data_IF_927503860464
#
_entry.id   IF_927503860464
#
_cell.length_a   1.000
_cell.length_b   1.000
_cell.length_c   1.000
_cell.angle_alpha   90.00
_cell.angle_beta   90.00
_cell.angle_gamma   90.00
#
_symmetry.space_group_name_H-M   'P 1'
#
loop_
_entity.id
_entity.type
_entity.pdbx_description
1 polymer ?
#
# COMPACT_ATOMS: atom_id res chain seq x y z
N UNK A 1 8.80 -86.79 -51.12
CA UNK A 1 8.07 -85.54 -51.86
C UNK A 1 7.35 -86.31 -52.30
N UNK A 2 5.59 -85.79 -52.14
CA UNK A 2 4.59 -86.26 -53.30
C UNK A 2 4.61 -85.64 -54.74
N UNK A 3 4.53 -86.66 -55.74
CA UNK A 3 4.77 -86.43 -57.26
C UNK A 3 4.15 -85.41 -57.44
N UNK A 4 2.56 -84.67 -56.98
CA UNK A 4 1.83 -83.71 -57.25
C UNK A 4 3.02 -82.51 -57.14
N UNK A 5 3.59 -82.83 -56.48
CA UNK A 5 4.86 -81.02 -56.13
C UNK A 5 5.65 -80.76 -57.04
N UNK A 6 6.20 -81.76 -58.32
CA UNK A 6 6.80 -81.61 -59.41
C UNK A 6 5.92 -80.97 -60.66
N UNK A 7 4.75 -80.62 -60.50
CA UNK A 7 4.37 -79.68 -61.62
C UNK A 7 4.76 -78.32 -61.64
N UNK A 8 5.09 -78.22 -62.75
CA UNK A 8 5.93 -76.31 -63.04
C UNK A 8 4.95 -75.47 -62.39
N UNK A 9 3.66 -75.54 -62.23
CA UNK A 9 3.09 -74.44 -61.53
C UNK A 9 3.14 -74.21 -60.09
N UNK A 10 3.47 -75.37 -59.05
CA UNK A 10 3.52 -76.05 -57.70
C UNK A 10 5.19 -75.45 -57.24
N UNK A 11 6.38 -75.77 -58.71
CA UNK A 11 7.23 -75.30 -58.81
C UNK A 11 7.51 -73.99 -58.58
N UNK A 12 6.85 -73.21 -59.13
CA UNK A 12 6.57 -71.25 -59.51
C UNK A 12 6.19 -71.26 -58.29
N UNK A 13 5.08 -71.09 -57.76
CA UNK A 13 4.70 -70.91 -55.75
C UNK A 13 5.24 -70.83 -55.14
N UNK A 14 6.32 -72.20 -54.97
CA UNK A 14 7.16 -72.69 -53.63
C UNK A 14 8.17 -71.35 -54.08
N UNK A 15 8.68 -71.27 -55.31
CA UNK A 15 9.98 -70.09 -55.78
C UNK A 15 9.57 -68.61 -55.66
N UNK A 16 7.84 -68.36 -55.49
CA UNK A 16 7.46 -67.51 -55.86
C UNK A 16 7.52 -67.02 -53.24
N UNK A 17 6.56 -68.26 -52.85
CA UNK A 17 6.38 -67.74 -51.40
C UNK A 17 8.24 -67.65 -50.79
N UNK A 18 9.35 -68.70 -51.65
CA UNK A 18 10.57 -68.60 -50.68
C UNK A 18 11.02 -66.99 -51.49
N UNK A 19 10.85 -66.58 -52.18
CA UNK A 19 11.29 -65.08 -52.66
C UNK A 19 10.28 -64.22 -51.45
N UNK A 20 9.38 -64.08 -51.08
CA UNK A 20 8.64 -63.38 -50.39
C UNK A 20 9.32 -63.43 -49.06
N UNK A 21 9.32 -64.82 -48.78
CA UNK A 21 9.58 -65.04 -47.21
C UNK A 21 11.02 -64.72 -47.21
N UNK A 22 11.81 -64.90 -47.89
CA UNK A 22 13.68 -64.27 -48.18
C UNK A 22 13.58 -62.50 -48.22
N UNK A 23 12.25 -62.11 -48.94
CA UNK A 23 11.85 -59.94 -48.38
C UNK A 23 11.81 -60.34 -47.32
N UNK A 24 10.85 -60.63 -46.73
CA UNK A 24 10.10 -60.51 -45.23
C UNK A 24 11.13 -60.51 -44.59
N UNK A 25 12.20 -61.69 -44.38
CA UNK A 25 13.33 -61.59 -43.59
C UNK A 25 14.25 -60.51 -43.41
N UNK A 26 14.14 -59.97 -44.92
CA UNK A 26 15.34 -59.08 -44.99
C UNK A 26 15.02 -57.88 -44.27
N UNK A 27 13.15 -57.66 -44.11
CA UNK A 27 12.98 -57.04 -44.17
C UNK A 27 12.69 -56.26 -42.52
N UNK A 28 12.63 -57.53 -41.80
CA UNK A 28 12.57 -57.70 -40.16
C UNK A 28 13.74 -57.48 -39.69
N UNK A 29 15.07 -58.41 -40.36
CA UNK A 29 16.27 -58.52 -39.97
C UNK A 29 17.22 -57.23 -40.04
N UNK A 30 15.96 -56.03 -40.90
CA UNK A 30 16.61 -55.15 -41.06
C UNK A 30 15.76 -53.82 -40.62
N UNK A 31 15.01 -54.31 -39.65
CA UNK A 31 14.48 -53.48 -38.96
C UNK A 31 14.91 -53.99 -37.40
N UNK A 32 15.13 -55.29 -37.01
CA UNK A 32 15.71 -55.57 -36.00
C UNK A 32 17.23 -54.52 -35.75
N UNK A 33 18.11 -54.91 -36.58
CA UNK A 33 19.35 -54.01 -36.81
C UNK A 33 19.60 -52.91 -36.33
N UNK A 34 18.25 -51.30 -36.68
CA UNK A 34 18.35 -50.35 -36.93
C UNK A 34 17.20 -50.32 -35.73
N UNK A 35 17.34 -49.20 -34.53
CA UNK A 35 16.60 -49.43 -33.79
C UNK A 35 15.38 -47.84 -33.82
N UNK A 36 16.43 -47.15 -34.81
CA UNK A 36 15.60 -46.08 -35.09
C UNK A 36 14.28 -46.39 -36.31
N UNK A 37 14.56 -47.40 -37.10
CA UNK A 37 13.41 -48.03 -37.70
C UNK A 37 12.46 -48.16 -37.24
N UNK A 38 12.75 -49.22 -35.99
CA UNK A 38 11.21 -49.63 -34.88
C UNK A 38 10.53 -48.52 -33.99
N UNK A 39 11.42 -47.35 -33.92
CA UNK A 39 10.59 -46.42 -33.61
C UNK A 39 9.95 -45.25 -34.68
N UNK A 40 10.13 -45.81 -35.87
CA UNK A 40 9.75 -45.06 -37.28
C UNK A 40 8.20 -46.11 -36.80
N UNK A 41 8.06 -47.17 -36.94
CA UNK A 41 7.41 -48.40 -36.88
C UNK A 41 6.45 -48.19 -35.93
N UNK A 42 6.82 -47.70 -34.62
CA UNK A 42 5.86 -47.70 -33.51
C UNK A 42 5.18 -46.65 -33.41
N UNK A 43 6.01 -45.40 -34.03
CA UNK A 43 5.31 -43.85 -33.92
C UNK A 43 4.11 -43.95 -35.18
N UNK A 44 4.15 -44.47 -36.14
CA UNK A 44 3.34 -45.03 -36.97
C UNK A 44 1.90 -45.37 -36.60
N UNK A 45 2.53 -46.36 -35.75
CA UNK A 45 1.04 -47.22 -35.03
C UNK A 45 0.41 -46.58 -33.97
N UNK A 46 0.89 -46.00 -32.86
CA UNK A 46 0.40 -44.80 -32.29
C UNK A 46 -0.19 -43.85 -33.15
N UNK A 47 -0.18 -43.14 -34.09
CA UNK A 47 -0.64 -42.39 -34.81
C UNK A 47 -2.37 -43.39 -35.73
N UNK A 48 -2.02 -44.24 -36.02
CA UNK A 48 -3.06 -45.18 -36.29
C UNK A 48 -4.07 -45.21 -34.71
N UNK A 49 -3.51 -45.35 -34.01
CA UNK A 49 -4.08 -45.97 -32.62
C UNK A 49 -4.87 -44.74 -32.35
N UNK A 50 -4.33 -43.38 -32.35
CA UNK A 50 -4.96 -42.00 -32.20
C UNK A 50 -5.90 -41.55 -32.85
N UNK A 51 -5.86 -42.34 -34.13
CA UNK A 51 -6.67 -42.12 -35.22
C UNK A 51 -7.98 -43.15 -34.76
N UNK A 52 -7.84 -44.41 -34.64
CA UNK A 52 -9.16 -44.67 -34.47
C UNK A 52 -9.38 -45.11 -33.40
N UNK A 53 -9.10 -44.20 -32.31
CA UNK A 53 -9.07 -44.71 -30.69
C UNK A 53 -9.39 -43.21 -29.96
N UNK A 54 -8.94 -41.98 -30.82
CA UNK A 54 -9.03 -40.55 -30.04
C UNK A 54 -10.59 -40.38 -30.07
N UNK A 55 -10.54 -39.49 -28.70
CA UNK A 55 -11.44 -38.89 -28.38
C UNK A 55 -11.40 -37.40 -27.92
N UNK A 56 -12.19 -36.17 -28.01
CA UNK A 56 -11.97 -35.13 -27.58
C UNK A 56 -11.80 -35.15 -25.82
N UNK A 57 -11.01 -34.32 -25.29
CA UNK A 57 -11.55 -34.15 -24.16
C UNK A 57 -12.63 -33.49 -23.95
N UNK A 58 -13.23 -34.50 -22.51
CA UNK A 58 -14.35 -34.61 -22.03
C UNK A 58 -14.68 -33.09 -21.16
N UNK A 59 -13.71 -33.38 -20.46
CA UNK A 59 -13.44 -31.99 -19.31
C UNK A 59 -12.86 -30.33 -19.72
N UNK A 60 -13.35 -29.16 -19.56
CA UNK A 60 -12.44 -28.43 -19.42
C UNK A 60 -11.81 -28.48 -18.39
N UNK A 61 -10.27 -27.85 -18.54
CA UNK A 61 -9.23 -27.11 -17.88
C UNK A 61 -9.51 -25.64 -17.56
N UNK A 62 -10.56 -25.15 -16.79
CA UNK A 62 -10.90 -23.58 -15.92
C UNK A 62 -9.32 -23.44 -15.60
N UNK A 63 -8.81 -22.30 -16.20
CA UNK A 63 -7.47 -21.84 -15.23
C UNK A 63 -7.81 -21.14 -14.85
N UNK A 64 -7.05 -20.34 -13.79
CA UNK A 64 -7.14 -19.79 -12.76
C UNK A 64 -7.81 -17.91 -13.26
N UNK A 65 -7.15 -17.81 -14.88
CA UNK A 65 -7.29 -16.89 -15.36
C UNK A 65 -8.65 -16.88 -16.08
N UNK A 66 -9.34 -18.02 -16.12
CA UNK A 66 -10.42 -18.05 -16.76
C UNK A 66 -11.58 -18.13 -15.63
N UNK A 67 -11.29 -18.22 -14.69
CA UNK A 67 -12.53 -18.53 -13.78
C UNK A 67 -12.95 -17.29 -12.77
N UNK A 68 -14.23 -16.66 -13.52
CA UNK A 68 -15.24 -15.96 -13.02
C UNK A 68 -15.84 -15.52 -11.74
N UNK A 69 -15.47 -16.63 -11.04
CA UNK A 69 -15.83 -16.32 -9.75
C UNK A 69 -14.45 -16.11 -8.58
N UNK A 70 -14.39 -15.46 -7.72
CA UNK A 70 -13.69 -14.95 -6.48
C UNK A 70 -12.82 -16.43 -6.41
N UNK A 71 -11.63 -16.87 -6.68
CA UNK A 71 -11.17 -17.92 -6.46
C UNK A 71 -10.85 -17.17 -4.61
N UNK A 72 -11.15 -18.12 -3.94
CA UNK A 72 -11.45 -17.97 -2.42
C UNK A 72 -9.64 -17.68 -1.68
N UNK A 73 -8.73 -17.04 -1.99
CA UNK A 73 -7.59 -17.17 -1.34
C UNK A 73 -7.68 -16.83 0.12
N UNK A 74 -6.49 -17.31 1.09
CA UNK A 74 -6.79 -17.66 2.30
C UNK A 74 -6.58 -15.96 3.01
N UNK A 75 -6.35 -15.10 2.06
CA UNK A 75 -6.40 -13.68 2.47
C UNK A 75 -7.86 -12.87 2.90
N UNK A 76 -8.56 -13.67 1.45
CA UNK A 76 -10.14 -13.41 1.68
C UNK A 76 -10.65 -14.12 2.69
N UNK A 77 -10.02 -15.46 3.65
CA UNK A 77 -10.91 -15.54 4.89
C UNK A 77 -10.71 -15.03 5.89
N UNK A 78 -9.78 -14.07 5.94
CA UNK A 78 -9.67 -13.09 7.46
C UNK A 78 -10.42 -12.11 7.16
N UNK A 79 -10.98 -11.87 8.72
CA UNK A 79 -12.08 -11.31 8.78
C UNK A 79 -11.98 -9.51 8.55
N UNK A 80 -12.57 -8.81 7.91
CA UNK A 80 -12.73 -7.22 7.61
C UNK A 80 -13.25 -6.68 9.38
N UNK A 81 -12.02 -5.86 9.43
CA UNK A 81 -12.54 -4.66 11.11
C UNK A 81 -11.85 -4.36 11.17
N UNK A 82 -11.94 -3.31 11.68
CA UNK A 82 -10.87 -1.68 12.54
C UNK A 82 -10.17 -2.79 13.72
N UNK A 83 -8.36 -2.47 13.79
CA UNK A 83 -7.48 -3.39 14.72
C UNK A 83 -6.90 -2.14 15.17
N UNK A 84 -6.43 -2.24 16.74
CA UNK A 84 -5.41 -1.29 16.77
C UNK A 84 -4.21 -2.41 16.96
N UNK A 85 -3.33 -1.42 16.30
CA UNK A 85 -2.08 -2.14 16.12
C UNK A 85 -0.73 -0.79 17.17
N UNK A 86 -0.54 -2.22 17.97
CA UNK A 86 0.47 -0.59 18.96
C UNK A 86 2.00 -1.76 18.74
N UNK A 87 3.09 -0.34 19.15
CA UNK A 87 4.38 -0.97 18.77
C UNK A 87 4.86 -0.70 20.18
N UNK A 88 5.63 -1.19 20.90
CA UNK A 88 6.35 -0.81 22.29
C UNK A 88 7.62 0.23 21.68
N UNK A 89 8.33 0.66 23.17
CA UNK A 89 9.77 1.18 22.91
C UNK A 89 11.04 0.54 22.85
N UNK A 90 10.28 -0.85 22.86
CA UNK A 90 11.07 -2.30 22.72
C UNK A 90 11.00 -3.22 21.54
N UNK A 91 10.39 -2.14 20.50
CA UNK A 91 10.22 -3.05 19.05
C UNK A 91 9.07 -4.18 19.61
N UNK A 92 8.51 -4.34 20.51
CA UNK A 92 7.37 -5.96 20.53
C UNK A 92 6.15 -5.01 19.95
N UNK A 93 5.21 -6.15 19.45
CA UNK A 93 4.30 -5.19 18.22
C UNK A 93 3.34 -6.35 18.58
N UNK A 94 1.91 -5.63 19.06
CA UNK A 94 0.87 -6.43 18.70
C UNK A 94 -0.03 -5.73 18.36
N UNK A 95 -1.69 -6.41 17.94
CA UNK A 95 -2.77 -6.19 17.47
C UNK A 95 -3.81 -6.80 18.62
N UNK A 96 -4.82 -5.77 18.44
CA UNK A 96 -6.00 -5.80 19.29
C UNK A 96 -7.44 -5.73 18.81
N UNK A 97 -8.24 -6.33 18.80
CA UNK A 97 -9.31 -6.77 17.44
C UNK A 97 -10.43 -5.92 17.98
N UNK A 98 -10.23 -5.38 19.28
CA UNK A 98 -11.56 -4.29 19.82
C UNK A 98 -11.16 -3.14 20.01
N UNK A 99 -11.15 -1.84 19.22
CA UNK A 99 -10.73 -0.26 18.85
C UNK A 99 -11.45 0.02 19.66
N UNK A 100 -12.83 -0.49 20.55
CA UNK A 100 -13.74 0.68 21.07
C UNK A 100 -13.05 0.96 22.46
N UNK A 101 -11.70 0.78 23.32
CA UNK A 101 -10.36 1.03 24.21
C UNK A 101 -9.40 1.22 23.55
N UNK A 102 -8.99 2.29 23.14
CA UNK A 102 -7.39 2.98 23.03
C UNK A 102 -6.95 2.68 24.45
N UNK A 103 -5.71 2.36 24.18
CA UNK A 103 -4.39 1.93 25.93
C UNK A 103 -4.95 3.59 26.50
N UNK A 104 -5.45 3.14 28.50
CA UNK A 104 -5.20 4.56 28.77
C UNK A 104 -4.29 5.34 28.76
N UNK A 105 -2.96 4.77 28.46
CA UNK A 105 -1.79 5.53 28.37
C UNK A 105 -1.19 5.64 26.81
N UNK A 106 -0.54 6.14 26.36
CA UNK A 106 0.62 5.82 25.56
C UNK A 106 2.25 5.28 26.13
N UNK A 107 2.03 5.50 27.31
CA UNK A 107 3.82 5.28 28.11
C UNK A 107 4.38 4.44 27.57
N UNK A 108 3.71 2.79 27.39
CA UNK A 108 4.46 1.69 26.80
C UNK A 108 4.97 1.96 25.51
N UNK A 109 4.27 2.52 24.80
CA UNK A 109 4.12 2.83 23.45
C UNK A 109 5.14 3.53 22.52
N UNK A 110 5.08 3.32 21.77
CA UNK A 110 6.32 4.27 20.33
C UNK A 110 5.19 4.89 19.01
N UNK A 111 4.21 3.64 18.74
CA UNK A 111 3.47 3.98 17.53
C UNK A 111 1.95 3.45 17.64
N UNK A 112 1.01 4.28 17.92
CA UNK A 112 0.02 3.40 17.89
C UNK A 112 -0.91 3.64 16.50
N UNK A 113 -1.72 3.21 15.70
CA UNK A 113 -2.29 2.95 14.93
C UNK A 113 -3.87 2.07 14.74
N UNK A 114 -4.89 2.61 14.10
CA UNK A 114 -6.30 1.71 13.98
C UNK A 114 -5.55 1.85 12.74
N UNK A 115 -5.95 0.79 12.36
CA UNK A 115 -5.80 0.08 10.78
C UNK A 115 -6.89 -1.31 10.56
N UNK A 116 -6.89 -1.26 8.78
CA UNK A 116 -8.02 -2.63 8.95
C UNK A 116 -6.58 -4.04 9.00
N UNK A 117 -7.70 -5.14 9.24
CA UNK A 117 -6.98 -6.37 10.05
C UNK A 117 -6.52 -7.05 8.36
N UNK A 118 -7.39 -6.58 7.17
CA UNK A 118 -6.94 -7.38 6.27
C UNK A 118 -5.92 -6.60 5.48
N UNK A 119 -5.03 -5.22 5.91
CA UNK A 119 -4.26 -4.25 5.11
C UNK A 119 -3.24 -4.81 6.03
N UNK A 120 -1.99 -4.23 5.13
CA UNK A 120 -0.49 -4.20 5.37
C UNK A 120 0.08 -3.25 6.03
N UNK A 121 0.69 -3.58 7.13
CA UNK A 121 1.41 -2.67 8.00
C UNK A 121 3.00 -2.56 7.07
N UNK A 122 3.34 -1.41 6.76
CA UNK A 122 4.26 -0.85 6.68
C UNK A 122 4.64 0.17 7.45
N UNK A 123 6.09 -0.56 7.96
CA UNK A 123 7.44 -0.18 8.99
C UNK A 123 8.22 0.24 8.65
N UNK A 124 8.55 1.65 8.75
CA UNK A 124 10.33 2.76 8.31
C UNK A 124 10.76 2.66 9.92
N UNK A 125 11.82 2.15 9.58
CA UNK A 125 12.89 2.22 10.58
C UNK A 125 13.52 3.86 10.48
N UNK A 126 14.19 4.40 11.37
CA UNK A 126 14.95 5.56 11.69
C UNK A 126 15.96 5.40 10.94
N UNK A 127 16.34 4.38 10.66
CA UNK A 127 17.51 4.27 9.82
C UNK A 127 17.39 4.41 8.04
N UNK A 128 16.23 4.76 7.90
CA UNK A 128 15.67 4.32 6.25
C UNK A 128 14.91 3.53 5.71
N UNK A 129 15.19 2.27 6.26
CA UNK A 129 14.83 1.04 5.51
C UNK A 129 13.51 0.52 6.10
N UNK A 130 12.54 -0.02 4.88
CA UNK A 130 10.98 -0.15 5.32
C UNK A 130 10.56 -2.18 5.63
N UNK A 131 9.78 -2.32 5.99
CA UNK A 131 9.33 -3.34 6.11
C UNK A 131 7.86 -3.76 6.04
N UNK A 132 7.34 -5.20 5.58
CA UNK A 132 5.75 -5.22 5.52
C UNK A 132 5.20 -6.20 6.28
N UNK A 133 4.35 -6.26 7.01
CA UNK A 133 3.71 -7.42 7.44
C UNK A 133 2.21 -7.35 7.41
N UNK A 134 1.47 -8.55 7.03
CA UNK A 134 0.50 -8.45 6.86
C UNK A 134 -0.35 -8.56 8.33
N UNK A 135 -1.28 -7.40 8.35
CA UNK A 135 -1.75 -6.88 9.57
C UNK A 135 -2.44 -8.43 10.68
N UNK A 136 -3.25 -9.26 9.96
CA UNK A 136 -3.77 -10.41 10.53
C UNK A 136 -2.68 -10.95 10.89
N UNK A 137 -1.41 -11.30 10.44
CA UNK A 137 -0.64 -12.20 11.25
C UNK A 137 0.14 -11.86 12.54
N UNK A 138 -0.26 -10.13 12.73
CA UNK A 138 0.80 -10.08 14.20
C UNK A 138 0.05 -10.61 15.16
N UNK A 139 0.63 -10.59 16.39
CA UNK A 139 0.23 -11.41 17.66
C UNK A 139 -1.12 -10.53 18.23
N UNK A 140 -2.41 -11.41 18.34
CA UNK A 140 -3.55 -11.07 19.02
C UNK A 140 -3.02 -10.99 20.18
N UNK A 141 -3.37 -10.08 20.78
CA UNK A 141 -3.29 -9.50 22.02
C UNK A 141 -4.36 -10.33 23.12
N UNK A 142 -4.16 -11.51 23.79
CA UNK A 142 -5.05 -12.31 24.51
C UNK A 142 -4.76 -11.81 25.76
N UNK A 143 -3.66 -11.90 26.11
CA UNK A 143 -3.44 -11.39 27.95
C UNK A 143 -2.10 -10.03 28.12
N UNK A 144 -1.57 -10.10 29.36
CA UNK A 144 -0.85 -9.04 29.64
C UNK A 144 -0.38 -9.18 29.10
N UNK A 145 0.52 -9.23 27.90
CA UNK A 145 1.89 -8.53 27.46
C UNK A 145 1.68 -7.90 26.55
N UNK A 146 2.87 -7.12 25.96
CA UNK A 146 3.01 -6.00 24.91
C UNK A 146 3.21 -6.37 23.66
N UNK A 147 3.12 -7.98 23.18
CA UNK A 147 3.28 -8.40 21.87
C UNK A 147 4.56 -9.64 21.95
N UNK A 148 5.21 -9.51 20.66
CA UNK A 148 5.95 -10.31 20.09
C UNK A 148 7.27 -8.83 19.51
N UNK A 149 8.25 -9.26 19.75
CA UNK A 149 9.58 -8.64 18.98
C UNK A 149 9.96 -8.41 17.53
N UNK A 150 9.61 -7.31 16.89
CA UNK A 150 9.74 -7.00 15.88
C UNK A 150 11.10 -8.03 15.27
N UNK A 151 12.57 -8.26 16.16
CA UNK A 151 13.36 -8.78 15.33
C UNK A 151 13.04 -10.39 15.00
N UNK A 152 11.89 -11.22 15.61
CA UNK A 152 11.46 -12.42 15.72
C UNK A 152 10.03 -12.40 14.40
N UNK A 153 9.66 -11.34 14.28
CA UNK A 153 8.21 -11.40 13.46
C UNK A 153 8.80 -10.61 11.94
N UNK A 154 10.03 -9.54 11.71
CA UNK A 154 10.25 -9.59 10.68
C UNK A 154 12.14 -9.99 10.14
N UNK A 155 12.02 -10.87 9.31
CA UNK A 155 13.35 -10.96 8.74
C UNK A 155 14.49 -9.80 8.44
N UNK A 156 15.59 -9.68 8.82
CA UNK A 156 16.41 -8.81 8.56
C UNK A 156 16.64 -7.75 9.35
N UNK A 157 14.79 -7.73 10.37
CA UNK A 157 15.09 -6.30 11.34
C UNK A 157 16.12 -6.32 12.40
N UNK A 158 17.55 -5.57 12.27
CA UNK A 158 18.36 -5.66 13.20
C UNK A 158 18.14 -4.91 15.17
N UNK A 159 18.99 -5.53 15.81
CA UNK A 159 18.69 -5.35 17.11
C UNK A 159 18.93 -3.61 17.88
N UNK A 160 19.51 -2.82 16.70
CA UNK A 160 19.57 -1.37 17.22
C UNK A 160 19.19 -0.58 16.29
N UNK A 161 17.42 -1.33 15.36
CA UNK A 161 16.54 -0.95 14.74
C UNK A 161 15.27 -0.35 15.51
N UNK A 162 15.16 1.09 15.44
CA UNK A 162 14.03 1.93 15.97
C UNK A 162 13.01 2.30 15.21
N UNK A 163 11.69 1.93 15.29
CA UNK A 163 10.64 2.09 14.19
C UNK A 163 10.42 3.80 14.62
N UNK A 164 10.42 4.55 13.22
CA UNK A 164 9.95 5.78 12.89
C UNK A 164 8.69 6.19 13.01
N UNK A 165 8.10 5.08 11.61
CA UNK A 165 6.85 5.30 11.41
C UNK A 165 5.96 4.18 11.25
N UNK A 166 4.78 3.85 11.16
CA UNK A 166 3.92 2.56 10.83
C UNK A 166 2.92 3.15 10.20
N UNK A 167 2.46 2.54 9.26
CA UNK A 167 1.66 2.73 7.81
C UNK A 167 0.52 1.70 7.77
N UNK A 168 -1.03 2.23 7.47
CA UNK A 168 -1.74 0.96 7.32
C UNK A 168 -1.96 1.20 5.71
N UNK A 169 -1.59 -0.01 5.05
CA UNK A 169 -1.48 0.39 3.71
C UNK A 169 -2.80 -1.04 3.05
N UNK A 170 -3.61 -0.77 2.53
CA UNK A 170 -4.61 -1.19 1.61
C UNK A 170 -3.77 -2.51 0.89
N UNK A 171 -4.28 -3.37 0.87
CA UNK A 171 -3.81 -4.42 -0.71
C UNK A 171 -4.33 -3.77 -1.27
N UNK A 172 -5.31 -3.47 -1.55
CA UNK A 172 -6.14 -3.25 -2.76
C UNK A 172 -5.29 -2.20 -3.82
N UNK A 173 -4.49 -2.48 -4.54
CA UNK A 173 -3.61 -2.28 -5.74
C UNK A 173 -4.50 -1.12 -6.35
N UNK A 174 -5.78 -0.71 -6.65
CA UNK A 174 -5.77 0.75 -7.03
C UNK A 174 -6.06 1.50 -6.16
N UNK A 175 -6.56 0.96 -4.85
CA UNK A 175 -6.10 2.25 -3.66
C UNK A 175 -4.73 2.77 -3.47
N UNK A 176 -3.65 2.13 -3.28
CA UNK A 176 -1.96 1.96 -3.89
C UNK A 176 -1.59 3.01 -4.54
N UNK A 177 -2.64 2.97 -5.70
CA UNK A 177 -1.74 3.43 -7.19
C UNK A 177 -2.16 4.95 -7.08
N UNK A 178 -3.03 5.41 -6.19
CA UNK A 178 -2.96 7.12 -6.19
C UNK A 178 -2.31 7.83 -4.91
N UNK A 179 -1.44 7.24 -4.23
CA UNK A 179 -0.80 7.52 -3.24
C UNK A 179 0.61 7.52 -3.26
N UNK A 180 1.05 8.73 -2.36
CA UNK A 180 2.72 8.21 -2.01
C UNK A 180 3.20 8.54 -1.23
N UNK A 181 4.32 8.11 -0.57
CA UNK A 181 5.04 7.33 0.64
C UNK A 181 6.27 9.08 0.69
N UNK A 182 5.63 9.44 1.40
CA UNK A 182 6.39 10.63 1.98
C UNK A 182 7.24 10.52 3.38
N UNK A 183 8.18 10.72 3.01
CA UNK A 183 9.08 10.41 4.56
C UNK A 183 9.95 11.94 4.70
N UNK A 184 10.39 11.90 6.25
CA UNK A 184 10.93 13.55 6.19
C UNK A 184 12.14 12.83 7.56
N UNK A 185 13.20 13.41 7.19
CA UNK A 185 14.36 13.36 7.79
C UNK A 185 14.82 14.20 8.62
N UNK A 186 15.43 13.96 9.95
CA UNK A 186 15.85 14.76 10.90
C UNK A 186 16.58 16.08 10.72
N UNK A 187 17.50 15.89 9.60
CA UNK A 187 18.17 17.06 9.00
C UNK A 187 17.05 18.03 7.91
N UNK A 188 15.74 17.97 7.71
CA UNK A 188 14.77 18.50 7.52
C UNK A 188 14.84 17.97 5.45
N UNK A 189 15.29 16.70 5.16
CA UNK A 189 15.24 16.30 4.05
C UNK A 189 13.99 15.82 3.51
N UNK A 190 13.63 15.82 2.47
CA UNK A 190 12.08 15.23 2.02
C UNK A 190 12.22 14.08 0.89
N UNK A 191 11.75 13.44 1.02
CA UNK A 191 12.00 12.22 0.12
C UNK A 191 10.02 11.89 -0.56
N UNK A 192 9.65 11.71 -1.19
CA UNK A 192 8.53 11.77 -1.99
C UNK A 192 8.66 10.45 -2.82
N UNK A 193 7.75 9.37 -2.77
CA UNK A 193 8.02 8.09 -3.26
C UNK A 193 6.70 7.78 -3.90
N UNK A 194 6.51 7.39 -5.19
CA UNK A 194 5.55 6.92 -6.23
C UNK A 194 5.02 5.89 -5.13
N UNK A 195 3.47 5.47 -5.68
CA UNK A 195 2.98 4.25 -5.46
C UNK A 195 3.49 2.72 -5.83
N UNK A 196 3.70 3.06 -7.04
CA UNK A 196 4.79 1.93 -8.06
C UNK A 196 5.74 1.23 -7.29
N UNK A 197 6.33 2.23 -6.50
CA UNK A 197 7.99 1.51 -5.87
C UNK A 197 7.10 1.14 -4.91
N UNK A 198 6.12 2.10 -3.81
CA UNK A 198 5.71 1.52 -2.54
C UNK A 198 5.43 -0.32 -3.25
N UNK A 199 4.85 -0.44 -4.33
CA UNK A 199 3.96 -1.46 -4.23
C UNK A 199 5.18 -2.83 -4.24
N UNK A 200 5.99 -2.50 -5.05
CA UNK A 200 7.13 -3.36 -5.10
C UNK A 200 8.14 -3.62 -4.02
N UNK A 201 8.07 -2.96 -2.88
CA UNK A 201 8.71 -2.70 -1.76
C UNK A 201 8.56 -4.24 -1.18
N UNK A 202 10.03 -4.76 -1.02
CA UNK A 202 10.13 -5.90 -0.42
C UNK A 202 10.66 -5.89 1.07
N UNK A 203 10.73 -6.39 2.04
CA UNK A 203 11.13 -5.96 3.47
C UNK A 203 12.47 -6.15 3.56
N UNK A 204 13.01 -4.96 4.13
CA UNK A 204 14.49 -4.65 4.64
C UNK A 204 15.15 -3.61 3.54
N UNK A 205 14.13 -3.69 2.63
CA UNK A 205 14.97 -2.53 1.73
C UNK A 205 15.13 -1.12 1.59
N UNK A 206 15.97 -0.30 1.26
CA UNK A 206 15.82 1.13 1.74
C UNK A 206 15.29 2.13 1.36
N UNK A 207 14.58 3.10 1.74
CA UNK A 207 13.88 3.64 1.05
C UNK A 207 14.65 4.89 1.16
N UNK A 208 15.11 5.35 1.78
CA UNK A 208 15.95 6.94 2.36
C UNK A 208 17.24 6.29 2.13
N UNK A 209 18.27 6.95 1.60
CA UNK A 209 19.66 6.56 1.74
C UNK A 209 20.51 8.12 2.93
N UNK A 210 20.48 8.01 3.87
CA UNK A 210 20.60 8.56 5.04
C UNK A 210 22.22 9.20 5.15
N UNK A 211 22.41 10.56 5.41
CA UNK A 211 24.11 10.96 5.35
C UNK A 211 24.26 10.48 7.06
N UNK A 212 25.24 10.78 7.31
CA UNK A 212 25.68 10.06 9.02
C UNK A 212 25.20 11.48 9.37
N UNK A 213 24.46 10.39 10.76
CA UNK A 213 23.83 11.46 11.88
C UNK A 213 22.66 11.57 10.99
N UNK A 214 22.15 11.58 10.21
CA UNK A 214 20.56 11.41 9.89
C UNK A 214 19.74 10.18 9.96
N UNK A 215 18.74 10.61 10.36
CA UNK A 215 17.73 9.50 11.00
C UNK A 215 16.42 10.14 10.41
N UNK A 216 15.34 8.96 9.70
CA UNK A 216 13.91 9.45 9.41
C UNK A 216 13.38 9.28 10.93
N UNK A 217 12.40 10.48 10.27
CA UNK A 217 11.83 11.17 11.99
C UNK A 217 10.10 10.78 11.57
N UNK A 218 9.93 10.95 10.53
CA UNK A 218 8.36 10.72 10.11
C UNK A 218 8.13 10.11 9.03
N UNK A 219 6.73 9.58 8.81
CA UNK A 219 6.32 8.98 6.84
C UNK A 219 5.15 8.59 7.30
N UNK A 220 4.87 9.35 6.17
CA UNK A 220 2.75 9.21 5.80
C UNK A 220 2.36 8.37 4.31
N UNK A 221 1.39 7.64 3.61
CA UNK A 221 1.01 8.05 3.12
C UNK A 221 0.47 9.45 2.55
N UNK A 222 0.28 9.83 1.13
CA UNK A 222 -0.58 11.23 1.03
C UNK A 222 -0.78 10.53 -0.58
N UNK A 223 -1.92 11.89 -1.21
CA UNK A 223 -2.70 12.15 -2.36
C UNK A 223 -1.99 12.16 -3.56
N UNK A 224 -0.89 13.37 -2.84
CA UNK A 224 -0.39 14.32 -3.71
C UNK A 224 -0.39 15.87 -3.77
N UNK A 225 -1.74 16.12 -3.27
CA UNK A 225 -1.90 17.31 -3.39
C UNK A 225 -2.22 18.11 -1.68
N UNK A 226 -1.49 17.03 -0.54
CA UNK A 226 -1.68 17.85 0.69
C UNK A 226 -0.13 18.64 0.98
N UNK A 227 -0.59 19.27 2.23
CA UNK A 227 0.42 20.30 2.74
C UNK A 227 1.05 19.81 3.31
N UNK A 228 2.84 20.13 3.20
CA UNK A 228 3.41 19.82 4.44
C UNK A 228 4.02 20.70 5.84
N UNK A 229 3.92 20.01 6.43
CA UNK A 229 4.25 21.11 7.71
C UNK A 229 5.64 20.30 8.16
N UNK A 230 6.97 21.34 8.60
CA UNK A 230 7.94 20.72 9.00
C UNK A 230 8.22 21.92 10.29
N UNK A 231 8.35 21.19 11.36
CA UNK A 231 8.64 21.78 12.31
C UNK A 231 10.03 21.71 13.09
N UNK A 232 11.30 22.46 13.42
CA UNK A 232 12.29 22.98 13.92
C UNK A 232 12.49 23.03 15.28
N UNK A 233 13.60 22.42 16.34
CA UNK A 233 13.93 22.56 17.75
C UNK A 233 13.83 23.93 17.51
N UNK A 234 14.62 24.75 16.93
CA UNK A 234 14.43 26.39 17.30
C UNK A 234 13.23 27.08 16.93
N UNK A 235 11.80 26.17 17.19
CA UNK A 235 10.67 27.06 16.95
C UNK A 235 10.55 27.99 16.05
N UNK A 236 10.86 27.48 14.75
CA UNK A 236 10.19 27.72 13.52
C UNK A 236 9.20 26.38 12.73
N UNK A 237 8.47 26.77 11.98
CA UNK A 237 7.73 25.93 11.29
C UNK A 237 7.54 26.73 9.89
N UNK A 238 7.80 25.52 9.06
CA UNK A 238 7.37 25.92 7.38
C UNK A 238 6.31 25.27 7.03
N UNK A 239 5.37 25.66 5.87
CA UNK A 239 4.39 24.70 5.75
C UNK A 239 4.23 25.16 4.10
N UNK A 240 4.43 23.91 3.16
CA UNK A 240 4.78 24.04 1.77
C UNK A 240 3.74 23.23 1.46
N UNK A 241 3.63 22.99 -0.02
CA UNK A 241 2.60 22.12 -0.78
C UNK A 241 3.63 20.89 -1.10
N UNK A 242 3.10 19.25 -1.31
CA UNK A 242 3.95 18.36 -1.29
C UNK A 242 4.24 18.22 -2.84
N UNK A 243 3.79 18.72 -3.41
CA UNK A 243 4.07 18.68 -4.87
C UNK A 243 5.02 19.82 -5.82
N UNK A 244 5.85 20.49 -4.23
CA UNK A 244 7.11 21.04 -4.39
C UNK A 244 8.28 19.97 -4.56
N UNK A 245 7.85 18.77 -4.18
CA UNK A 245 8.81 17.55 -4.33
C UNK A 245 8.50 16.64 -5.01
N UNK A 246 9.18 16.50 -5.47
CA UNK A 246 9.05 15.73 -7.34
C UNK A 246 8.87 13.81 -6.63
N UNK A 247 8.16 13.29 -7.27
CA UNK A 247 8.31 11.98 -7.14
C UNK A 247 9.41 11.51 -7.12
N UNK A 248 9.88 10.15 -6.64
CA UNK A 248 11.37 9.69 -7.13
C UNK A 248 11.30 8.21 -6.43
N UNK A 249 12.07 7.58 -7.20
CA UNK A 249 12.09 6.33 -6.56
C UNK A 249 12.77 5.70 -5.70
N UNK A 250 12.95 4.77 -4.69
CA UNK A 250 13.93 4.52 -3.44
C UNK A 250 15.14 4.03 -3.42
N UNK A 251 15.58 4.73 -1.90
CA UNK A 251 17.18 5.10 -2.10
C UNK A 251 18.34 5.91 -2.32
N UNK A 252 16.85 7.22 -2.52
CA UNK A 252 17.37 8.17 -2.60
C UNK A 252 17.72 9.27 -1.54
N UNK A 253 18.17 10.01 -1.76
CA UNK A 253 18.41 10.76 -0.47
C UNK A 253 17.47 12.13 0.11
N UNK A 254 17.00 12.31 -1.22
CA UNK A 254 15.59 13.20 -1.31
C UNK A 254 16.29 14.76 -1.26
N UNK A 255 15.10 15.98 -1.31
CA UNK A 255 15.56 17.19 -1.63
C UNK A 255 15.51 17.78 -0.12
N UNK A 256 15.74 18.96 -0.01
CA UNK A 256 15.66 20.01 1.25
C UNK A 256 14.29 20.64 1.02
N UNK A 257 13.50 19.53 2.50
CA UNK A 257 12.20 20.45 2.87
C UNK A 257 12.51 22.24 3.71
N UNK A 258 13.25 21.98 4.75
CA UNK A 258 13.23 23.14 5.78
C UNK A 258 14.93 23.74 5.38
N UNK A 259 15.21 24.82 5.64
CA UNK A 259 16.17 25.79 5.73
C UNK A 259 16.96 25.62 7.51
N UNK A 260 17.57 24.86 8.03
CA UNK A 260 17.76 24.60 9.72
C UNK A 260 19.41 25.56 9.54
N UNK A 261 19.15 26.61 10.21
CA UNK A 261 20.54 27.71 10.43
C UNK A 261 21.31 28.11 11.19
N UNK A 262 20.75 27.31 12.71
CA UNK A 262 21.34 26.73 13.61
C UNK A 262 22.55 25.78 13.52
N UNK A 263 23.78 25.72 14.12
CA UNK A 263 24.44 24.12 13.71
C UNK A 263 23.68 22.89 14.61
N UNK A 264 23.05 23.29 15.61
CA UNK A 264 22.29 21.92 16.39
C UNK A 264 20.81 22.23 15.98
N UNK A 265 20.19 22.80 15.53
CA UNK A 265 18.88 22.85 14.64
C UNK A 265 18.58 21.91 14.25
N UNK A 266 17.32 21.09 13.94
CA UNK A 266 17.06 20.03 13.87
C UNK A 266 15.64 19.59 13.28
N UNK A 267 15.01 19.43 12.84
CA UNK A 267 13.23 18.68 12.32
C UNK A 267 13.05 17.71 13.52
N UNK A 268 12.12 18.63 14.86
CA UNK A 268 11.02 17.88 15.95
C UNK A 268 9.93 17.17 15.78
N UNK A 269 9.34 17.68 14.23
CA UNK A 269 7.66 17.59 14.23
C UNK A 269 7.62 17.47 12.79
N UNK A 270 6.63 16.88 12.12
CA UNK A 270 6.32 16.91 10.84
C UNK A 270 4.38 16.68 10.23
N UNK A 271 3.86 16.88 9.94
CA UNK A 271 2.21 16.16 9.80
C UNK A 271 2.09 17.35 8.46
N UNK A 272 0.66 16.59 7.55
CA UNK A 272 0.18 16.96 7.09
C UNK A 272 -0.77 17.79 7.39
N UNK A 273 -0.73 19.04 6.66
CA UNK A 273 -2.01 20.26 7.32
C UNK A 273 -3.60 20.22 6.54
N UNK A 274 -4.55 19.56 7.34
CA UNK A 274 -5.31 19.85 6.84
C UNK A 274 -6.65 20.49 7.34
N UNK A 275 -7.77 21.33 6.93
CA UNK A 275 -8.48 22.15 7.88
C UNK A 275 -8.73 21.82 8.76
N UNK A 276 -8.94 22.65 10.27
CA UNK A 276 -9.49 22.54 11.27
C UNK A 276 -8.00 21.68 12.22
N UNK A 277 -7.53 21.49 11.40
CA UNK A 277 -6.31 20.42 12.47
C UNK A 277 -5.57 21.88 13.07
N UNK A 278 -4.84 21.47 14.39
CA UNK A 278 -3.81 22.20 15.05
C UNK A 278 -2.44 21.67 15.02
N UNK A 279 -1.59 22.62 15.18
CA UNK A 279 -0.39 21.96 15.37
C UNK A 279 -0.36 21.88 17.03
N UNK A 280 0.20 20.71 17.80
CA UNK A 280 0.64 20.84 19.42
C UNK A 280 2.48 20.62 19.50
N UNK A 281 2.86 21.78 20.13
CA UNK A 281 4.31 21.79 20.04
C UNK A 281 4.48 21.73 21.86
N UNK A 282 5.51 21.08 21.77
CA UNK A 282 6.55 20.99 23.72
C UNK A 282 7.77 21.25 23.35
N UNK A 283 8.31 21.77 24.30
CA UNK A 283 9.52 22.40 24.82
C UNK A 283 10.24 21.57 25.99
N UNK A 284 11.14 21.05 25.63
CA UNK A 284 12.23 20.35 26.57
C UNK A 284 12.26 20.80 27.98
N UNK A 285 11.45 21.78 28.46
CA UNK A 285 10.96 22.07 29.55
C UNK A 285 9.87 21.96 30.03
N UNK A 286 9.00 21.22 28.79
CA UNK A 286 7.44 21.32 29.26
C UNK A 286 6.77 22.45 28.87
N UNK A 287 6.97 23.49 28.13
CA UNK A 287 6.13 24.28 27.84
C UNK A 287 5.42 24.02 26.47
N UNK A 288 4.35 24.04 26.57
CA UNK A 288 3.45 23.45 25.55
C UNK A 288 2.13 24.11 25.25
N UNK A 289 1.55 23.91 23.96
CA UNK A 289 0.68 25.15 23.21
C UNK A 289 0.16 23.88 22.37
N UNK A 290 -0.93 24.36 21.85
CA UNK A 290 -1.64 23.88 20.57
C UNK A 290 -1.50 25.34 19.78
N UNK A 291 -1.50 25.23 18.40
CA UNK A 291 -1.25 26.35 17.27
C UNK A 291 -2.60 26.38 16.15
N UNK A 292 -3.24 27.03 15.96
CA UNK A 292 -3.85 26.67 14.51
C UNK A 292 -3.34 26.65 13.55
N UNK A 293 -3.54 25.58 12.21
CA UNK A 293 -2.37 25.28 11.24
C UNK A 293 -2.84 26.85 10.13
N UNK A 294 -3.82 27.39 10.37
CA UNK A 294 -4.18 28.67 9.83
C UNK A 294 -3.48 30.01 9.91
N UNK A 295 -2.87 29.88 10.84
CA UNK A 295 -1.61 30.71 11.51
C UNK A 295 -0.31 30.38 10.55
N UNK A 296 -0.32 29.34 9.71
CA UNK A 296 0.84 29.32 9.04
C UNK A 296 0.74 29.49 7.66
N UNK A 297 1.50 30.58 6.64
CA UNK A 297 1.30 30.91 5.59
C UNK A 297 1.75 30.00 4.81
N UNK A 298 1.56 29.15 3.86
CA UNK A 298 2.09 28.36 2.72
C UNK A 298 3.05 29.41 2.20
N UNK A 299 4.39 28.68 1.98
CA UNK A 299 5.62 29.00 1.32
C UNK A 299 6.07 28.16 0.72
N UNK A 300 7.26 28.31 -0.17
CA UNK A 300 8.15 26.93 -1.13
C UNK A 300 8.73 26.53 -0.03
N UNK A 301 9.32 25.33 -0.24
CA UNK A 301 10.38 24.27 0.48
C UNK A 301 11.73 25.33 0.22
N UNK A 302 12.41 24.65 1.42
CA UNK A 302 13.72 24.96 1.93
C UNK A 302 13.65 26.74 2.33
N UNK A 303 12.33 27.07 2.62
CA UNK A 303 12.33 28.13 3.48
C UNK A 303 12.99 28.07 5.10
N UNK A 304 13.24 29.30 5.35
CA UNK A 304 13.64 29.15 7.22
C UNK A 304 12.22 28.77 7.49
N UNK A 305 10.96 28.79 7.06
CA UNK A 305 9.78 28.83 7.78
C UNK A 305 9.16 30.41 8.98
N UNK A 306 8.69 30.17 9.63
CA UNK A 306 7.93 31.50 10.51
C UNK A 306 7.70 31.01 12.07
N UNK A 307 7.98 31.83 12.64
CA UNK A 307 7.70 31.60 14.07
C UNK A 307 7.28 30.71 14.57
N UNK A 308 7.06 29.82 15.37
CA UNK A 308 6.16 28.78 16.03
C UNK A 308 5.59 29.12 17.57
N UNK A 309 7.29 29.16 18.28
CA UNK A 309 6.78 29.72 19.51
C UNK A 309 8.58 30.53 19.99
N UNK A 310 8.30 31.64 20.78
CA UNK A 310 8.86 32.63 21.31
C UNK A 310 9.90 31.44 22.22
N UNK A 311 10.91 30.97 21.99
CA UNK A 311 11.54 30.06 22.95
C UNK A 311 12.69 31.33 23.55
N UNK A 312 12.68 31.32 25.04
CA UNK A 312 13.72 31.78 25.43
C UNK A 312 14.68 30.73 26.52
N UNK A 313 15.77 30.85 27.37
CA UNK A 313 16.89 29.92 27.42
C UNK A 313 15.83 29.37 28.43
N UNK A 314 14.79 29.54 29.38
CA UNK A 314 14.26 28.89 30.36
C UNK A 314 13.27 27.72 29.65
N UNK A 315 12.61 28.02 28.57
CA UNK A 315 11.96 27.29 27.90
C UNK A 315 12.48 26.19 27.23
N UNK A 316 13.96 26.62 26.93
CA UNK A 316 14.76 25.34 26.15
C UNK A 316 14.36 25.20 24.52
N UNK A 317 14.45 24.62 24.10
CA UNK A 317 14.49 24.30 22.32
C UNK A 317 13.28 23.32 22.11
N UNK A 318 12.13 23.21 21.37
CA UNK A 318 11.33 22.03 21.68
C UNK A 318 11.62 21.14 21.15
N UNK A 319 11.29 19.88 21.92
CA UNK A 319 11.67 18.87 22.00
C UNK A 319 10.69 17.73 20.75
N UNK A 320 9.15 18.08 20.59
CA UNK A 320 8.56 17.27 19.64
C UNK A 320 7.55 18.41 19.45
N UNK A 321 6.83 18.16 17.88
CA UNK A 321 5.44 18.28 17.66
C UNK A 321 4.85 17.52 17.01
N UNK A 322 3.45 17.58 16.80
CA UNK A 322 2.70 16.79 16.21
C UNK A 322 1.26 17.31 15.14
N UNK A 323 0.94 17.35 14.31
CA UNK A 323 -0.53 17.89 14.16
C UNK A 323 -1.30 16.86 14.30
N UNK A 324 -2.49 17.27 15.05
CA UNK A 324 -3.32 17.15 16.10
C UNK A 324 -4.63 17.99 15.55
N UNK A 325 -5.82 16.85 15.46
CA UNK A 325 -7.17 17.21 15.86
C UNK A 325 -7.99 17.19 17.40
N UNK A 326 -8.68 17.74 17.78
CA UNK A 326 -9.52 17.99 19.18
C UNK A 326 -9.57 16.89 19.85
N UNK A 327 -9.81 15.89 19.01
CA UNK A 327 -10.60 14.65 19.57
C UNK A 327 -8.98 13.58 20.18
N UNK A 328 -8.00 13.89 19.55
CA UNK A 328 -6.36 13.44 19.72
C UNK A 328 -5.96 12.91 20.90
N UNK A 329 -5.28 12.28 21.76
CA UNK A 329 -5.06 12.43 22.57
C UNK A 329 -3.31 12.09 22.14
N UNK A 330 -2.29 12.47 23.09
CA UNK A 330 -0.96 13.05 23.27
C UNK A 330 -0.48 12.60 24.42
N UNK A 331 0.67 11.76 24.62
CA UNK A 331 1.52 11.16 25.57
C UNK A 331 2.97 11.78 25.54
N UNK A 332 3.22 12.45 26.63
CA UNK A 332 4.18 13.34 26.58
C UNK A 332 5.51 12.80 27.18
N UNK A 333 6.87 11.97 26.77
CA UNK A 333 7.89 10.87 27.45
C UNK A 333 8.92 11.82 27.73
N UNK A 334 9.22 11.40 29.17
CA UNK A 334 10.95 12.34 29.86
C UNK A 334 11.65 11.29 29.65
N UNK A 335 13.22 11.90 29.51
CA UNK A 335 14.22 11.06 29.67
C UNK A 335 14.24 10.22 30.94
N UNK A 336 13.39 10.07 32.03
CA UNK A 336 13.51 9.08 33.43
C UNK A 336 12.04 8.22 32.82
N UNK A 337 11.54 7.98 32.09
CA UNK A 337 10.54 6.75 31.43
C UNK A 337 9.35 7.40 33.01
N UNK A 338 9.69 8.71 32.64
CA UNK A 338 7.80 9.24 32.78
C UNK A 338 7.39 9.82 31.82
N UNK A 339 5.62 9.79 32.23
CA UNK A 339 4.98 9.97 31.16
C UNK A 339 3.62 10.78 31.77
N UNK A 340 3.44 11.71 30.32
CA UNK A 340 1.85 12.49 31.21
C UNK A 340 1.36 12.27 29.90
N UNK A 341 -0.03 12.05 30.18
CA UNK A 341 -1.33 11.98 29.24
C UNK A 341 -2.00 13.37 29.04
N UNK A 342 -2.09 13.83 27.84
CA UNK A 342 -2.97 15.01 27.25
C UNK A 342 -3.93 14.80 26.83
N UNK A 343 -5.07 15.56 27.09
CA UNK A 343 -6.05 15.32 26.31
C UNK A 343 -6.07 16.61 25.41
N UNK A 344 -5.87 16.46 24.32
CA UNK A 344 -5.60 17.78 22.94
C UNK A 344 -6.52 18.76 22.77
N UNK A 345 -7.91 18.48 23.30
CA UNK A 345 -8.77 19.80 24.09
C UNK A 345 -8.69 20.06 25.38
N UNK A 346 -7.60 19.63 25.88
CA UNK A 346 -7.66 20.21 27.10
C UNK A 346 -6.43 21.30 27.20
N UNK A 347 -5.42 21.28 26.22
CA UNK A 347 -4.28 22.30 26.11
C UNK A 347 -4.72 23.14 25.26
N UNK A 348 -4.42 24.42 25.57
CA UNK A 348 -4.45 25.81 25.23
C UNK A 348 -3.88 26.06 24.11
N UNK A 349 -5.12 26.68 23.22
CA UNK A 349 -4.90 27.07 21.61
C UNK A 349 -4.56 28.37 22.19
N UNK A 350 -3.40 29.02 21.25
CA UNK A 350 -2.80 30.51 21.04
C UNK A 350 -1.85 30.28 20.11
N UNK A 351 -1.41 31.73 19.61
CA UNK A 351 -1.12 31.74 18.84
C UNK A 351 0.53 31.47 18.33
N UNK A 352 0.98 31.82 17.59
CA UNK A 352 2.29 31.05 17.01
C UNK A 352 2.67 32.18 17.89
N UNK A 353 3.28 33.22 18.42
CA UNK A 353 4.05 33.89 19.19
C UNK A 353 4.19 33.87 20.99
N UNK A 354 3.19 33.18 20.97
CA UNK A 354 3.11 32.72 22.85
C UNK A 354 3.76 31.73 22.77
N UNK A 355 4.38 31.43 24.56
CA UNK A 355 5.11 31.02 25.07
C UNK A 355 4.54 29.21 24.99
N UNK A 356 2.74 29.47 25.57
CA UNK A 356 2.39 28.57 25.93
C UNK A 356 2.32 28.09 27.58
N UNK A 357 2.01 27.28 28.26
CA UNK A 357 1.42 26.68 29.36
C UNK A 357 2.87 25.69 29.55
N UNK A 358 3.29 25.52 30.91
CA UNK A 358 4.21 24.80 31.78
C UNK A 358 3.34 23.28 31.84
N UNK A 359 3.90 22.10 31.62
CA UNK A 359 2.95 21.17 32.19
C UNK A 359 4.33 20.48 33.32
N UNK A 360 3.46 20.56 34.44
CA UNK A 360 3.91 20.03 35.32
C UNK A 360 4.83 18.44 35.26
N UNK A 361 6.38 18.75 35.30
CA UNK A 361 7.36 17.91 35.14
C UNK A 361 7.67 17.74 36.40
N UNK A 362 8.87 16.43 36.88
CA UNK A 362 9.51 16.10 38.03
C UNK A 362 10.75 16.52 37.73
N UNK A 363 11.41 17.22 38.82
CA UNK A 363 12.43 17.92 39.39
C UNK A 363 13.72 16.78 37.95
N UNK A 364 14.66 17.63 37.55
CA UNK A 364 15.69 17.42 36.46
C UNK A 364 15.08 15.96 35.48
N UNK A 365 14.07 16.19 34.88
CA UNK A 365 13.22 15.84 33.97
C UNK A 365 12.99 16.97 32.72
N UNK A 366 13.49 16.02 31.21
CA UNK A 366 13.23 16.70 29.83
C UNK A 366 12.53 16.13 29.50
N UNK A 367 11.11 16.29 28.56
CA UNK A 367 10.81 16.18 27.55
C UNK A 367 12.17 15.21 26.90
N UNK A 368 11.46 14.17 25.74
CA UNK A 368 12.31 13.46 24.62
C UNK A 368 11.39 13.31 23.63
N UNK A 369 10.19 12.84 23.84
CA UNK A 369 9.27 13.01 22.90
C UNK A 369 7.83 12.89 23.30
N UNK A 370 7.17 13.13 22.06
CA UNK A 370 5.27 13.45 22.44
C UNK A 370 4.73 12.22 21.55
N UNK A 371 3.99 10.52 21.62
CA UNK A 371 3.45 10.12 20.92
C UNK A 371 1.96 10.67 20.79
N UNK A 372 1.37 10.68 19.69
CA UNK A 372 -0.05 10.87 19.44
C UNK A 372 -0.94 10.15 19.12
N UNK A 373 -2.22 9.39 19.78
CA UNK A 373 -2.36 8.24 19.71
C UNK A 373 -4.23 8.94 19.77
N UNK A 374 -5.26 7.93 19.03
CA UNK A 374 -6.54 8.72 19.72
C UNK A 374 -6.85 9.21 18.11
N UNK A 375 -7.97 9.33 17.77
CA UNK A 375 -8.73 9.57 16.00
C UNK A 375 -8.54 8.72 15.17
N UNK A 376 -9.58 8.34 14.32
CA UNK A 376 -9.37 7.51 12.87
C UNK A 376 -8.05 8.64 12.06
N UNK A 377 -6.95 7.31 12.73
CA UNK A 377 -6.02 7.41 11.41
C UNK A 377 -6.05 6.54 10.13
N UNK A 378 -7.29 6.82 9.15
CA UNK A 378 -7.38 7.17 7.61
C UNK A 378 -7.04 8.02 6.91
N UNK A 379 -7.06 7.80 5.83
CA UNK A 379 -6.72 8.54 4.37
C UNK A 379 -8.87 9.53 4.18
N UNK A 380 -8.92 9.97 5.11
CA UNK A 380 -10.11 10.80 4.97
C UNK A 380 -10.23 11.29 3.69
N UNK A 381 -11.24 10.43 2.67
CA UNK A 381 -11.80 11.23 1.56
C UNK A 381 -12.15 12.83 1.50
N UNK A 382 -11.46 13.43 0.94
CA UNK A 382 -11.34 14.61 0.47
C UNK A 382 -12.69 15.00 0.47
N UNK A 383 -13.74 16.41 1.39
CA UNK A 383 -14.34 16.73 0.82
C UNK A 383 -14.24 17.62 -0.15
N UNK A 384 -14.60 17.75 -1.26
CA UNK A 384 -14.33 18.47 -2.34
C UNK A 384 -14.14 19.89 -2.11
N UNK A 385 -13.50 20.72 -2.23
CA UNK A 385 -13.55 22.48 -2.04
C UNK A 385 -13.95 23.08 -3.44
N UNK A 386 -15.24 23.02 -3.51
CA UNK A 386 -15.88 24.42 -4.33
C UNK A 386 -15.26 25.38 -4.77
N UNK A 387 -14.22 25.51 -5.94
CA UNK A 387 -13.62 26.74 -5.82
C UNK A 387 -14.60 28.05 -6.28
N UNK A 388 -14.91 28.77 -5.25
CA UNK A 388 -15.84 29.93 -5.45
C UNK A 388 -15.25 31.11 -6.05
N UNK A 389 -14.47 30.78 -7.89
CA UNK A 389 -14.52 31.77 -8.40
C UNK A 389 -15.39 33.18 -8.68
N UNK A 390 -15.10 33.96 -8.03
CA UNK A 390 -15.74 35.30 -9.13
C UNK A 390 -16.04 35.55 -10.26
N UNK A 391 -17.22 36.08 -10.57
CA UNK A 391 -17.52 36.74 -11.59
C UNK A 391 -18.25 38.19 -11.28
N UNK A 392 -17.35 39.18 -11.43
CA UNK A 392 -17.67 40.29 -11.22
C UNK A 392 -17.61 41.22 -12.58
N UNK A 393 -19.30 41.18 -12.95
CA UNK A 393 -19.45 42.02 -13.50
C UNK A 393 -20.62 43.12 -13.53
N UNK A 394 -20.35 44.21 -13.46
CA UNK A 394 -20.79 45.60 -13.73
C UNK A 394 -22.62 45.88 -14.08
N UNK A 395 -22.87 46.15 -13.51
CA UNK A 395 -24.03 47.00 -14.08
C UNK A 395 -24.69 48.15 -13.02
N UNK A 396 -24.72 49.36 -13.07
CA UNK A 396 -25.31 50.19 -12.13
C UNK A 396 -27.16 50.38 -11.78
N UNK A 397 -27.60 50.73 -10.75
CA UNK A 397 -28.65 51.71 -10.63
C UNK A 397 -29.53 51.86 -9.74
N UNK A 398 -29.29 52.64 -8.45
CA UNK A 398 -30.58 52.78 -8.30
C UNK A 398 -31.30 52.65 -6.68
N UNK A 399 -30.80 53.38 -5.94
CA UNK A 399 -31.86 53.25 -4.23
C UNK A 399 -32.96 53.34 -4.51
N UNK A 400 -34.02 53.95 -4.19
CA UNK A 400 -33.98 54.00 -2.73
C UNK A 400 -35.09 53.17 -1.13
N UNK A 401 -34.82 53.13 -0.27
CA UNK A 401 -35.66 53.73 0.83
C UNK A 401 -36.66 52.72 1.40
N UNK A 402 -36.79 52.63 2.37
CA UNK A 402 -38.02 53.12 3.78
C UNK A 402 -39.21 52.42 3.86
N UNK A 403 -38.94 51.57 4.95
CA UNK A 403 -39.69 51.41 6.15
C UNK A 403 -41.69 50.58 6.02
N UNK A 404 -41.64 49.94 7.08
CA UNK A 404 -43.33 49.44 7.75
C UNK A 404 -43.23 48.22 7.88
N UNK A 405 -43.40 47.07 8.61
CA UNK A 405 -43.97 47.23 10.03
C UNK A 405 -45.14 46.15 10.14
N UNK A 406 -45.58 45.75 10.89
CA UNK A 406 -46.82 45.17 11.11
C UNK A 406 -46.84 43.23 11.14
N UNK A 407 -46.44 42.64 12.19
CA UNK A 407 -47.05 41.91 13.30
C UNK A 407 -48.19 40.98 12.57
N UNK A 408 -47.77 39.39 13.25
CA UNK A 408 -48.84 38.55 14.02
C UNK A 408 -50.04 37.90 13.01
N UNK A 409 -49.72 36.28 13.38
CA UNK A 409 -50.47 35.60 14.13
C UNK A 409 -50.68 33.87 13.50
N UNK A 410 -49.80 32.81 14.25
CA UNK A 410 -50.69 32.11 15.40
C UNK A 410 -51.46 31.31 15.05
N UNK A 411 -50.96 30.13 15.00
CA UNK A 411 -51.80 28.80 15.46
C UNK A 411 -52.22 27.87 14.20
N UNK A 412 -51.09 26.75 14.14
CA UNK A 412 -52.46 25.55 14.52
C UNK A 412 -53.64 24.73 13.27
N UNK A 413 -53.19 24.03 12.97
CA UNK A 413 -53.32 22.43 13.70
C UNK A 413 -53.86 21.55 12.53
N UNK A 414 -53.94 20.24 13.00
CA UNK A 414 -54.09 18.57 12.90
C UNK A 414 -53.80 18.56 11.22
N UNK A 415 -53.20 17.28 11.19
CA UNK A 415 -53.39 15.82 11.05
C UNK A 415 -55.22 15.16 10.29
N UNK A 416 -55.55 14.81 9.12
CA UNK A 416 -56.11 13.39 9.37
C UNK A 416 -55.65 12.75 8.33
N UNK A 417 -55.65 11.85 9.35
CA UNK A 417 -55.59 10.50 8.41
C UNK A 417 -56.84 9.92 7.14
N UNK A 418 -56.89 9.31 6.30
CA UNK A 418 -58.13 8.19 5.95
C UNK A 418 -56.98 7.25 5.04
N UNK A 419 -57.92 6.15 4.95
CA UNK A 419 -57.63 4.71 4.52
C UNK A 419 -58.07 4.75 3.31
N UNK A 420 -57.59 3.27 2.53
CA UNK A 420 -58.41 2.28 2.09
C UNK A 420 -58.46 1.92 0.60
N UNK A 421 -57.84 0.97 0.19
CA UNK A 421 -58.34 0.18 -0.51
C UNK A 421 -58.24 0.00 -2.26
N UNK A 422 -57.67 -0.75 -3.11
CA UNK A 422 -57.81 -2.38 -2.71
C UNK A 422 -57.94 -3.11 -4.21
N UNK A 423 -56.98 -4.00 -3.97
CA UNK A 423 -56.74 -5.08 -5.07
C UNK A 423 -56.85 -4.81 -6.65
N UNK A 424 -55.70 -5.95 -6.61
CA UNK A 424 -55.91 -7.34 -7.95
C UNK A 424 -55.54 -6.98 -9.29
N UNK A 425 -54.15 -8.06 -9.32
CA UNK A 425 -54.34 -9.56 -10.38
C UNK A 425 -53.46 -9.04 -11.39
N UNK A 426 -52.63 -9.98 -11.93
CA UNK A 426 -52.89 -10.71 -13.03
C UNK A 426 -51.39 -10.15 -14.19
N UNK A 427 -50.04 -10.82 -14.56
CA UNK A 427 -49.64 -11.45 -15.25
C UNK A 427 -49.31 -10.99 -16.74
N UNK A 428 -48.01 -11.52 -17.32
CA UNK A 428 -47.38 -11.17 -18.74
C UNK A 428 -48.07 -12.33 -19.81
N UNK A 429 -47.33 -11.55 -20.68
CA UNK A 429 -47.31 -12.08 -22.09
C UNK A 429 -45.70 -11.43 -23.36
N UNK A 430 -44.88 -12.73 -23.35
CA UNK A 430 -44.48 -13.26 -24.32
C UNK A 430 -44.03 -12.76 -25.49
N UNK A 431 -42.85 -13.31 -26.24
CA UNK A 431 -42.04 -13.50 -26.99
C UNK A 431 -42.86 -12.48 -28.58
N UNK A 432 -41.73 -12.41 -29.48
CA UNK A 432 -41.25 -13.24 -30.58
C UNK A 432 -39.69 -12.44 -31.38
N UNK A 433 -39.20 -13.23 -32.09
CA UNK A 433 -38.23 -13.20 -33.05
C UNK A 433 -36.57 -12.15 -33.48
N UNK A 434 -35.64 -12.32 -32.85
CA UNK A 434 -35.25 -13.40 -34.06
C UNK A 434 -34.45 -12.63 -35.35
N UNK A 435 -33.40 -12.67 -35.25
CA UNK A 435 -32.77 -12.80 -37.10
C UNK A 435 -31.42 -12.73 -36.81
N UNK A 436 -30.65 -14.09 -37.24
CA UNK A 436 -29.50 -14.58 -37.57
C UNK A 436 -29.13 -13.95 -39.18
N UNK A 437 -27.83 -13.55 -39.61
CA UNK A 437 -26.96 -13.88 -40.69
C UNK A 437 -25.96 -12.73 -40.67
N UNK A 438 -24.61 -13.33 -40.89
CA UNK A 438 -23.87 -14.34 -41.59
C UNK A 438 -22.75 -14.20 -41.36
N UNK A 439 -21.90 -15.38 -40.66
CA UNK A 439 -20.16 -15.82 -41.45
C UNK A 439 -20.03 -15.38 -42.42
N UNK A 440 -18.51 -15.18 -42.71
CA UNK A 440 -17.54 -14.78 -44.09
C UNK A 440 -16.18 -15.35 -43.26
N UNK A 441 -15.62 -16.52 -44.05
CA UNK A 441 -14.32 -16.97 -44.23
C UNK A 441 -13.24 -16.29 -45.20
N UNK A 442 -12.40 -15.49 -44.71
CA UNK A 442 -10.94 -16.02 -45.61
C UNK A 442 -9.88 -16.11 -45.11
N UNK A 443 -8.98 -17.16 -45.26
CA UNK A 443 -7.83 -17.55 -45.10
C UNK A 443 -7.00 -17.15 -46.04
N UNK A 444 -5.58 -17.26 -45.33
CA UNK A 444 -4.47 -16.78 -46.87
C UNK A 444 -2.94 -17.02 -45.69
N UNK A 445 -2.90 -18.26 -46.30
CA UNK A 445 -1.22 -19.18 -45.72
C UNK A 445 -0.28 -18.51 -46.62
N UNK A 446 1.27 -18.96 -46.15
CA UNK A 446 2.31 -19.27 -46.83
C UNK A 446 3.47 -18.01 -46.75
N UNK A 447 4.79 -18.89 -46.80
CA UNK A 447 6.06 -18.90 -47.52
C UNK A 447 6.65 -17.72 -47.30
N UNK A 448 8.65 -17.62 -46.82
CA UNK A 448 9.17 -19.25 -46.59
C UNK A 448 10.87 -18.94 -46.47
N UNK A 449 11.14 -19.58 -45.90
CA UNK A 449 12.78 -20.35 -46.02
C UNK A 449 13.77 -19.06 -45.19
N UNK A 450 14.42 -19.68 -44.42
CA UNK A 450 15.74 -20.44 -43.96
C UNK A 450 16.82 -20.12 -44.84
N UNK A 451 18.01 -20.64 -44.64
CA UNK A 451 18.85 -21.12 -43.73
C UNK A 451 20.00 -19.83 -43.22
N UNK A 452 20.92 -20.36 -42.42
CA UNK A 452 22.53 -21.06 -42.22
C UNK A 452 23.18 -20.12 -40.90
N UNK A 453 24.54 -20.94 -40.02
CA UNK A 453 25.40 -20.50 -39.08
C UNK A 453 25.64 -21.47 -38.39
N UNK A 454 26.31 -22.59 -38.81
CA UNK A 454 27.22 -23.44 -37.65
C UNK A 454 28.31 -22.59 -37.19
N UNK A 455 28.76 -23.06 -36.40
CA UNK A 455 30.33 -23.48 -35.47
C UNK A 455 30.36 -22.59 -34.51
N UNK A 456 31.32 -23.37 -33.34
CA UNK A 456 32.31 -24.47 -33.41
C UNK A 456 32.93 -24.23 -31.86
N UNK A 457 32.85 -25.11 -31.11
CA UNK A 457 34.19 -25.89 -30.20
C UNK A 457 35.08 -25.70 -29.53
N UNK A 458 35.69 -25.80 -28.32
CA UNK A 458 36.97 -25.69 -27.57
C UNK A 458 36.60 -25.04 -26.23
N UNK A 459 36.63 -25.53 -24.84
CA UNK A 459 37.59 -26.50 -24.30
C UNK A 459 38.51 -25.37 -23.34
N UNK A 460 38.38 -25.44 -22.20
CA UNK A 460 39.53 -25.30 -21.44
C UNK A 460 38.86 -24.88 -19.65
N UNK A 461 40.08 -26.28 -19.31
CA UNK A 461 40.33 -26.83 -18.40
C UNK A 461 41.20 -25.57 -17.75
N UNK A 462 41.36 -25.07 -16.28
CA UNK A 462 42.34 -24.87 -15.65
C UNK A 462 41.58 -24.47 -14.07
N UNK A 463 42.32 -25.59 -12.72
CA UNK A 463 42.65 -25.35 -11.68
C UNK A 463 42.77 -23.60 -11.18
N UNK A 464 42.27 -23.22 -9.97
CA UNK A 464 43.19 -22.89 -8.44
C UNK A 464 42.66 -22.82 -7.10
N UNK A 465 42.91 -23.63 -6.73
CA UNK A 465 42.98 -23.31 -5.12
C UNK A 465 42.75 -21.79 -4.51
N UNK A 466 41.72 -21.78 -3.56
CA UNK A 466 41.97 -21.15 -2.31
C UNK A 466 40.54 -21.18 -1.53
#
# INVERSE_FOLDING_TARGET
MRLARLAALERKKIEEEYKEVRQEIRYLEGLLAAPAKILEVIRSELAELKKRYGDPRRTMIITDAEYNGSVVQAENLVPDGEVLVTISSKGEVQRIMNTARPPRSGRAYTQVLVANNRNELLLISKSGRVWRAAIHRLPEKTGQGLGESLTHLLTGWERNEEVASALDVPIDETLLAQNFLLAITRNGRVVRVSAAEVKNLHSGASLVNLEANDEVLWATLTRGDDQLLLVSAQGQGILFAESDVRPTGIGVQGVWGMKLEEKNDAVVGAGLAHAGSDLLVISQTGMHKRVPLAEYPVQGRYGKGVRTMNLDPKSGPLAAAAVVAEQDQATVLTNKRHSVDLSVRHVVQVDRYHQGHKLDLPENQHVVALLKWGGQSGPEAGAGIESASEANTTAAQGGPSLKEKVEKKKAANRVSTIQEGSDEKSQPSKEHNGQQLSLDFTDSSKNSDNPNGRSGSKGGTRDKKR
#
